data_IF_463920183352
#
_entry.id   IF_463920183352
#
_cell.length_a   1.000
_cell.length_b   1.000
_cell.length_c   1.000
_cell.angle_alpha   90.00
_cell.angle_beta   90.00
_cell.angle_gamma   90.00
#
_symmetry.space_group_name_H-M   'P 1'
#
loop_
_entity.id
_entity.type
_entity.pdbx_description
1 polymer ?
#
# COMPACT_ATOMS: atom_id res chain seq x y z
N UNK A 1 4.67 44.83 -5.60
CA UNK A 1 4.48 43.18 -5.80
C UNK A 1 4.43 42.51 -4.47
N UNK A 2 4.12 41.87 -4.29
CA UNK A 2 3.92 40.70 -2.59
C UNK A 2 3.86 39.76 -3.33
N UNK A 3 5.39 38.94 -3.49
CA UNK A 3 5.65 37.79 -3.74
C UNK A 3 4.41 36.93 -2.83
N UNK A 4 3.65 35.96 -3.29
CA UNK A 4 3.10 34.91 -2.40
C UNK A 4 3.75 33.44 -2.25
N UNK A 5 4.06 33.82 -1.34
CA UNK A 5 4.94 32.45 -0.89
C UNK A 5 3.67 31.58 -0.64
N UNK A 6 3.68 30.35 -1.46
CA UNK A 6 2.40 29.07 -1.09
C UNK A 6 3.61 28.06 -0.28
N UNK A 7 2.94 28.12 1.08
CA UNK A 7 3.18 27.22 2.01
C UNK A 7 2.96 25.97 1.17
N UNK A 8 3.98 24.99 0.42
CA UNK A 8 3.73 23.42 0.10
C UNK A 8 3.31 22.79 1.69
N UNK A 9 2.08 22.30 1.50
CA UNK A 9 1.39 21.72 2.77
C UNK A 9 1.81 20.35 2.25
N UNK A 10 2.94 19.68 3.41
CA UNK A 10 3.20 18.05 2.84
C UNK A 10 2.37 17.61 3.11
N UNK A 11 1.63 17.01 2.10
CA UNK A 11 0.53 16.52 2.10
C UNK A 11 1.32 14.61 2.66
N UNK A 12 0.79 14.10 3.54
CA UNK A 12 1.54 13.12 4.05
C UNK A 12 1.22 11.89 2.89
N UNK A 13 2.29 11.56 2.32
CA UNK A 13 3.16 10.94 1.42
C UNK A 13 2.37 9.28 1.84
N UNK A 14 1.33 9.47 1.70
CA UNK A 14 0.87 7.99 1.83
C UNK A 14 1.75 6.84 1.24
N UNK A 15 2.93 6.27 1.75
CA UNK A 15 4.18 5.03 1.40
C UNK A 15 3.33 4.02 0.66
N UNK A 16 3.03 3.87 -0.24
CA UNK A 16 2.69 2.18 -1.29
C UNK A 16 2.89 1.30 0.22
N UNK A 17 1.77 0.26 0.99
CA UNK A 17 1.64 -0.66 1.56
C UNK A 17 3.55 -1.52 0.84
N UNK A 18 3.91 -1.64 2.32
CA UNK A 18 5.04 -2.46 1.93
C UNK A 18 4.98 -3.51 3.23
N UNK A 19 5.65 -4.45 2.70
CA UNK A 19 6.01 -5.81 3.68
C UNK A 19 7.40 -6.40 4.09
N UNK A 20 7.60 -6.49 5.44
CA UNK A 20 8.57 -6.34 5.55
C UNK A 20 9.72 -7.69 5.37
N UNK A 21 10.82 -7.93 5.45
CA UNK A 21 11.47 -9.39 5.49
C UNK A 21 11.32 -10.51 6.69
N UNK A 22 10.73 -9.73 7.38
CA UNK A 22 10.52 -10.51 8.97
C UNK A 22 8.76 -10.95 8.91
N UNK A 23 8.32 -9.73 8.31
CA UNK A 23 6.86 -10.56 8.18
C UNK A 23 6.66 -11.71 7.53
N UNK A 24 7.30 -11.52 5.93
CA UNK A 24 7.39 -12.55 5.07
C UNK A 24 7.69 -14.12 6.06
N UNK A 25 9.07 -13.81 6.18
CA UNK A 25 9.56 -14.93 7.47
C UNK A 25 8.21 -15.77 8.37
N UNK A 26 7.51 -14.48 8.50
CA UNK A 26 6.96 -15.21 10.03
C UNK A 26 5.73 -16.13 9.06
N UNK A 27 5.21 -15.68 7.70
CA UNK A 27 3.80 -15.82 7.03
C UNK A 27 4.64 -17.45 6.02
N UNK A 28 6.12 -17.45 6.10
CA UNK A 28 6.49 -18.57 5.22
C UNK A 28 6.67 -19.56 6.28
N UNK A 29 6.96 -19.33 7.76
CA UNK A 29 6.92 -20.25 8.90
C UNK A 29 5.61 -20.95 9.38
N UNK A 30 4.68 -19.80 9.38
CA UNK A 30 3.28 -20.08 9.42
C UNK A 30 2.60 -21.28 8.53
N UNK A 31 3.10 -20.79 6.91
CA UNK A 31 2.19 -21.90 5.87
C UNK A 31 3.03 -23.26 6.03
N UNK A 32 4.64 -23.53 6.44
CA UNK A 32 5.36 -24.65 6.99
C UNK A 32 4.74 -25.50 7.85
N UNK A 33 4.00 -24.34 9.19
CA UNK A 33 3.75 -25.07 10.38
C UNK A 33 2.57 -25.84 10.34
N UNK A 34 1.40 -24.77 9.52
CA UNK A 34 -0.25 -25.48 9.35
C UNK A 34 0.41 -26.91 7.97
N UNK A 35 1.13 -27.00 7.22
CA UNK A 35 1.28 -28.31 6.58
C UNK A 35 1.92 -29.18 7.17
N UNK A 36 2.92 -29.15 8.34
CA UNK A 36 3.29 -30.12 9.03
C UNK A 36 1.97 -30.36 10.00
N UNK A 37 1.04 -29.68 10.52
CA UNK A 37 0.32 -30.15 11.52
C UNK A 37 -0.64 -31.20 10.30
N UNK A 38 -1.05 -30.28 8.96
CA UNK A 38 -1.89 -31.17 8.58
C UNK A 38 -1.75 -32.95 7.87
N UNK A 39 -0.34 -32.64 8.00
CA UNK A 39 0.40 -33.87 8.04
C UNK A 39 0.56 -34.93 9.09
N UNK A 40 0.20 -34.70 10.30
CA UNK A 40 0.28 -35.05 11.50
C UNK A 40 1.31 -35.09 12.10
N UNK A 41 2.73 -33.98 11.86
CA UNK A 41 4.13 -33.96 11.99
C UNK A 41 3.99 -32.49 12.58
N UNK A 42 4.76 -32.58 13.89
CA UNK A 42 5.37 -31.41 15.02
C UNK A 42 6.23 -30.36 14.08
N UNK A 43 6.03 -29.22 14.66
CA UNK A 43 7.11 -27.98 13.70
C UNK A 43 7.79 -27.23 14.95
N UNK A 44 9.50 -27.36 14.49
CA UNK A 44 9.98 -27.67 12.73
C UNK A 44 10.15 -28.72 12.71
N UNK A 45 10.18 -29.79 11.83
CA UNK A 45 10.94 -31.22 11.62
C UNK A 45 11.75 -31.49 9.93
N UNK A 46 11.81 -32.45 10.15
CA UNK A 46 12.94 -32.48 8.75
C UNK A 46 12.40 -32.31 7.10
N UNK A 47 10.81 -32.12 7.20
CA UNK A 47 10.48 -31.94 5.93
C UNK A 47 10.18 -30.55 6.11
N UNK A 48 9.84 -29.97 7.38
CA UNK A 48 9.42 -28.41 7.33
C UNK A 48 10.51 -27.98 8.48
N UNK A 49 11.37 -27.13 7.78
CA UNK A 49 12.48 -26.70 8.49
C UNK A 49 11.70 -25.17 9.12
N UNK A 50 12.26 -24.94 10.21
CA UNK A 50 12.25 -22.90 10.43
C UNK A 50 13.32 -22.30 9.49
N UNK A 51 12.76 -21.33 8.63
CA UNK A 51 13.12 -20.20 7.76
C UNK A 51 13.26 -19.49 8.96
N UNK A 52 15.24 -19.09 8.78
CA UNK A 52 15.63 -17.97 9.83
C UNK A 52 15.94 -16.58 8.86
N UNK A 53 15.52 -15.81 9.39
CA UNK A 53 15.70 -14.34 8.73
C UNK A 53 16.92 -14.24 7.97
N UNK A 54 17.75 -14.61 8.69
CA UNK A 54 19.25 -14.71 7.99
C UNK A 54 19.54 -15.22 6.44
N UNK A 55 18.61 -16.24 6.19
CA UNK A 55 18.55 -17.35 5.65
C UNK A 55 17.50 -16.69 4.07
N UNK A 56 17.06 -16.05 4.44
CA UNK A 56 15.62 -15.13 3.77
C UNK A 56 16.53 -14.22 3.20
N UNK A 57 17.66 -13.50 3.91
CA UNK A 57 18.17 -12.37 3.39
C UNK A 57 18.92 -12.63 2.43
N UNK A 58 19.50 -13.86 2.41
CA UNK A 58 20.57 -14.40 1.63
C UNK A 58 19.75 -15.06 0.46
N UNK A 59 18.71 -14.77 0.43
CA UNK A 59 17.93 -15.26 -0.94
C UNK A 59 17.48 -14.38 -1.81
N UNK A 60 17.20 -12.91 -0.74
CA UNK A 60 16.90 -12.16 -1.44
C UNK A 60 17.27 -11.42 -2.81
N UNK A 61 18.55 -11.31 -2.78
CA UNK A 61 19.21 -10.78 -4.21
C UNK A 61 19.55 -12.46 -4.98
N UNK A 62 19.30 -13.48 -4.64
CA UNK A 62 19.26 -13.99 -5.66
C UNK A 62 17.76 -14.32 -6.68
N UNK A 63 16.92 -13.66 -5.88
CA UNK A 63 15.39 -14.19 -6.61
C UNK A 63 14.83 -12.91 -7.12
N UNK A 64 15.67 -11.30 -6.63
CA UNK A 64 14.94 -10.47 -7.34
C UNK A 64 16.65 -9.82 -8.61
N UNK A 65 17.58 -9.85 -7.55
CA UNK A 65 18.99 -9.57 -8.45
C UNK A 65 19.46 -8.50 -7.34
N UNK A 66 20.93 -8.61 -7.39
CA UNK A 66 21.60 -7.88 -6.56
C UNK A 66 21.10 -6.12 -6.38
N UNK A 67 21.81 -5.56 -8.09
CA UNK A 67 20.82 -4.51 -8.25
C UNK A 67 19.62 -3.77 -7.30
N UNK A 68 18.88 -4.56 -7.99
CA UNK A 68 16.96 -4.58 -7.84
C UNK A 68 16.96 -4.58 -6.35
N UNK A 69 17.30 -5.42 -5.76
CA UNK A 69 17.28 -6.14 -4.45
C UNK A 69 17.94 -4.79 -3.87
N UNK A 70 18.79 -4.14 -3.89
CA UNK A 70 19.14 -3.06 -2.88
C UNK A 70 18.41 -1.89 -3.14
N UNK A 71 17.29 -1.78 -3.97
CA UNK A 71 16.53 -0.22 -3.70
C UNK A 71 15.45 -0.48 -2.89
N UNK A 72 15.24 -2.14 -2.36
CA UNK A 72 14.19 -2.36 -1.00
C UNK A 72 14.97 -2.59 0.14
N UNK A 73 16.46 -2.33 -0.01
CA UNK A 73 17.12 -2.67 1.35
C UNK A 73 16.65 -1.55 2.71
N UNK A 74 16.82 -1.98 4.02
CA UNK A 74 15.75 -1.48 4.76
C UNK A 74 16.91 -1.98 6.49
N UNK A 75 16.77 -1.08 7.15
CA UNK A 75 17.02 -1.24 8.79
C UNK A 75 15.60 -1.67 9.78
N UNK A 76 16.20 -2.04 10.35
CA UNK A 76 14.69 -1.85 11.62
C UNK A 76 15.92 -2.32 12.97
N UNK A 77 15.33 -1.37 13.88
CA UNK A 77 15.49 -1.24 14.90
C UNK A 77 14.95 -2.71 16.26
N UNK A 78 15.95 -3.34 16.89
CA UNK A 78 15.51 -4.19 17.74
C UNK A 78 15.40 -3.89 18.98
N UNK A 79 14.77 -4.37 19.88
CA UNK A 79 14.41 -4.30 21.09
C UNK A 79 15.50 -3.87 22.23
N UNK A 80 16.94 -4.57 21.60
CA UNK A 80 18.08 -3.65 22.19
C UNK A 80 18.80 -2.64 21.62
N UNK A 81 17.96 -2.08 20.77
CA UNK A 81 18.26 -0.73 20.09
C UNK A 81 19.18 -0.76 19.09
N UNK A 82 19.62 -2.01 18.60
CA UNK A 82 20.51 -1.95 17.53
C UNK A 82 19.77 -2.01 15.99
N UNK A 83 20.56 -1.62 14.88
CA UNK A 83 20.23 -1.78 13.57
C UNK A 83 20.41 -2.77 13.29
N UNK A 84 19.64 -3.56 12.47
CA UNK A 84 19.72 -4.84 12.05
C UNK A 84 19.46 -4.67 10.40
N UNK A 85 20.11 -5.52 9.64
CA UNK A 85 19.28 -5.23 8.26
C UNK A 85 17.91 -6.03 8.04
N UNK A 86 17.29 -5.32 6.97
CA UNK A 86 15.43 -6.47 6.89
C UNK A 86 15.86 -5.92 4.89
N UNK A 87 14.89 -6.06 4.13
CA UNK A 87 14.04 -5.26 3.24
C UNK A 87 12.37 -5.24 3.51
N UNK A 88 12.26 -3.90 3.11
CA UNK A 88 10.86 -3.02 2.46
C UNK A 88 10.42 -3.89 1.03
N UNK A 89 9.59 -4.83 1.03
CA UNK A 89 9.21 -5.27 -0.68
C UNK A 89 7.80 -4.33 -1.06
N UNK A 90 8.03 -3.62 -1.53
CA UNK A 90 6.39 -3.43 -1.87
C UNK A 90 5.68 -4.42 -2.88
N UNK A 91 4.31 -4.58 -3.03
CA UNK A 91 3.48 -6.25 -3.11
C UNK A 91 3.91 -7.13 -4.56
N UNK A 92 4.49 -6.46 -5.40
CA UNK A 92 4.81 -7.41 -6.43
C UNK A 92 5.92 -7.88 -6.12
N UNK A 93 7.29 -7.15 -5.07
CA UNK A 93 7.99 -7.97 -5.08
C UNK A 93 8.10 -9.38 -3.71
N UNK A 94 7.31 -8.60 -2.63
CA UNK A 94 6.81 -9.46 -1.38
C UNK A 94 5.99 -11.18 -2.60
N UNK A 95 5.34 -11.09 -3.04
CA UNK A 95 4.88 -11.69 -3.97
C UNK A 95 6.19 -12.60 -5.06
N UNK A 96 7.01 -11.88 -5.47
CA UNK A 96 7.86 -12.61 -6.34
C UNK A 96 8.50 -13.27 -5.04
N UNK A 97 8.79 -12.96 -3.88
CA UNK A 97 9.45 -13.79 -2.94
C UNK A 97 8.75 -15.03 -2.33
N UNK A 98 7.32 -14.85 -2.38
CA UNK A 98 6.27 -15.19 -1.81
C UNK A 98 6.50 -16.73 -2.84
N UNK A 99 6.52 -16.39 -4.15
CA UNK A 99 6.43 -17.48 -5.59
C UNK A 99 7.69 -18.53 -5.33
N UNK A 100 8.35 -18.23 -4.55
CA UNK A 100 9.97 -18.64 -4.52
C UNK A 100 10.21 -19.86 -3.32
N UNK A 101 8.94 -19.85 -2.62
CA UNK A 101 8.68 -20.76 -1.57
C UNK A 101 7.37 -21.98 -2.15
N UNK A 102 6.33 -20.83 -2.21
CA UNK A 102 5.05 -21.54 -2.29
C UNK A 102 4.05 -20.97 -3.35
N UNK A 103 3.11 -21.27 -4.13
CA UNK A 103 2.00 -20.88 -5.09
C UNK A 103 1.05 -20.25 -4.54
N UNK A 104 0.60 -20.95 -3.38
CA UNK A 104 -0.51 -20.89 -2.25
C UNK A 104 -0.08 -19.47 -1.19
N UNK A 105 1.05 -19.76 -0.70
CA UNK A 105 1.79 -18.60 0.15
C UNK A 105 1.76 -17.46 -0.68
N UNK A 106 1.90 -17.46 -2.36
CA UNK A 106 1.98 -16.42 -3.40
C UNK A 106 0.32 -15.54 -2.93
N UNK A 107 -1.10 -16.38 -3.11
CA UNK A 107 -2.03 -15.94 -2.93
C UNK A 107 -2.34 -15.36 -1.61
N UNK A 108 -1.84 -15.89 -0.32
CA UNK A 108 -2.51 -14.83 0.50
C UNK A 108 -1.64 -13.85 0.78
N UNK A 109 -0.18 -13.85 0.56
CA UNK A 109 0.31 -12.43 0.53
C UNK A 109 0.21 -11.32 -0.49
N UNK A 110 0.02 -12.09 -1.95
CA UNK A 110 -1.26 -10.93 -2.77
C UNK A 110 -2.40 -10.61 -2.01
N UNK A 111 -3.25 -11.18 -1.09
CA UNK A 111 -4.68 -10.93 -0.81
C UNK A 111 -3.97 -10.11 0.17
N UNK A 112 -3.29 -10.10 1.45
CA UNK A 112 -2.79 -9.36 2.39
C UNK A 112 -2.26 -8.20 2.17
N UNK A 113 -1.28 -8.73 0.86
CA UNK A 113 -1.02 -6.66 0.15
C UNK A 113 -2.15 -5.70 -0.61
N UNK A 114 -3.14 -6.91 -0.95
CA UNK A 114 -4.34 -5.58 -1.99
C UNK A 114 -5.17 -5.20 -0.75
N UNK A 115 -5.61 -6.10 0.08
CA UNK A 115 -6.32 -5.25 1.52
C UNK A 115 -5.53 -4.10 2.14
N UNK A 116 -4.33 -4.47 2.19
CA UNK A 116 -3.02 -3.22 2.52
C UNK A 116 -3.36 -1.64 1.71
N UNK A 117 -3.61 -2.13 0.58
CA UNK A 117 -3.63 -1.41 -0.56
C UNK A 117 -5.04 -0.31 -0.40
N UNK A 118 -6.50 -1.47 -0.03
CA UNK A 118 -7.32 -1.22 0.25
C UNK A 118 -7.35 -0.10 1.14
N UNK A 119 -7.15 -0.53 2.42
CA UNK A 119 -7.61 0.13 4.21
C UNK A 119 -6.12 1.63 3.84
N UNK A 120 -4.86 1.46 3.01
CA UNK A 120 -4.75 2.77 2.66
C UNK A 120 -4.96 3.73 1.67
N UNK A 121 -6.19 3.31 1.03
CA UNK A 121 -6.45 4.02 0.05
C UNK A 121 -5.81 4.52 -1.57
N UNK A 122 -4.49 3.59 -0.95
CA UNK A 122 -3.41 3.39 -2.34
C UNK A 122 -4.16 2.18 -3.22
N UNK A 123 -4.00 3.18 -4.37
CA UNK A 123 -4.77 1.86 -5.72
C UNK A 123 -6.09 2.00 -6.00
N UNK A 124 -6.52 3.45 -5.32
CA UNK A 124 -7.86 3.59 -6.06
C UNK A 124 -7.49 4.77 -7.15
N UNK A 125 -7.94 4.47 -8.56
CA UNK A 125 -7.96 5.63 -9.56
C UNK A 125 -8.65 6.91 -9.16
N UNK A 126 -8.70 7.95 -9.95
CA UNK A 126 -9.38 9.25 -9.36
C UNK A 126 -11.04 9.01 -9.69
N UNK A 127 -10.98 8.02 -10.84
CA UNK A 127 -12.75 7.90 -11.21
C UNK A 127 -13.15 6.99 -10.28
N UNK A 128 -12.43 6.08 -9.54
CA UNK A 128 -13.12 5.07 -8.62
C UNK A 128 -13.32 6.05 -7.21
N UNK A 129 -11.97 6.83 -6.71
CA UNK A 129 -12.52 7.73 -5.99
C UNK A 129 -13.91 8.83 -5.95
N UNK A 130 -14.10 9.43 -7.44
CA UNK A 130 -15.39 10.08 -7.77
C UNK A 130 -16.49 9.34 -7.63
N UNK A 131 -16.77 7.75 -8.01
CA UNK A 131 -17.70 7.14 -7.79
C UNK A 131 -18.26 6.07 -6.17
N UNK A 132 -17.28 6.49 -5.37
CA UNK A 132 -17.35 6.25 -4.21
C UNK A 132 -17.95 7.54 -3.58
N UNK A 133 -17.63 9.14 -3.91
CA UNK A 133 -18.14 10.05 -3.31
C UNK A 133 -19.66 10.32 -4.29
N UNK A 134 -20.11 9.44 -5.44
CA UNK A 134 -21.21 9.84 -5.76
C UNK A 134 -22.56 8.42 -4.51
N UNK A 135 -21.64 7.72 -4.17
CA UNK A 135 -21.87 6.45 -3.52
C UNK A 135 -22.48 7.32 -2.14
N UNK A 136 -21.57 7.55 -1.60
CA UNK A 136 -21.59 8.13 -0.02
C UNK A 136 -22.33 9.14 -0.09
N UNK A 137 -22.72 10.03 -0.95
CA UNK A 137 -23.86 11.21 -0.93
C UNK A 137 -25.07 10.38 -1.04
N UNK A 138 -25.15 9.48 -1.73
CA UNK A 138 -26.49 8.87 -1.83
C UNK A 138 -27.25 8.54 -0.50
N UNK A 139 -26.34 7.21 -0.47
CA UNK A 139 -26.25 7.38 1.04
C UNK A 139 -26.62 7.85 2.24
N UNK A 140 -26.20 9.04 2.24
CA UNK A 140 -26.61 10.34 3.48
C UNK A 140 -27.77 10.75 2.94
N UNK A 141 -28.47 11.07 1.93
CA UNK A 141 -29.68 11.32 1.40
C UNK A 141 -30.55 10.20 1.48
N UNK A 142 -29.96 9.13 1.60
CA UNK A 142 -31.08 7.54 1.96
C UNK A 142 -31.23 7.28 3.28
N UNK A 143 -30.45 8.10 4.33
CA UNK A 143 -30.24 7.44 6.15
C UNK A 143 -31.49 8.06 6.34
N UNK A 144 -32.51 7.34 6.85
CA UNK A 144 -33.33 7.48 8.17
C UNK A 144 -34.38 8.16 7.87
N UNK A 145 -35.64 7.47 9.40
CA UNK A 145 -37.57 8.55 9.08
C UNK A 145 -36.92 9.11 10.64
N UNK A 146 -36.34 10.02 10.97
CA UNK A 146 -36.47 11.36 12.23
C UNK A 146 -36.08 12.47 11.73
N UNK A 147 -36.89 13.48 11.66
CA UNK A 147 -36.55 15.25 11.02
C UNK A 147 -35.93 15.61 11.26
N UNK A 148 -35.29 16.00 12.92
CA UNK A 148 -34.38 16.64 13.70
C UNK A 148 -33.16 16.55 13.85
N UNK A 149 -32.47 14.83 13.92
CA UNK A 149 -30.99 14.67 14.36
C UNK A 149 -30.54 14.58 12.37
N UNK A 150 -31.63 14.37 11.37
CA UNK A 150 -30.76 13.89 10.01
C UNK A 150 -30.71 15.90 9.52
N UNK A 151 -31.28 16.81 9.94
CA UNK A 151 -30.81 18.19 9.31
C UNK A 151 -29.03 17.85 9.94
N UNK A 152 -28.27 18.44 11.07
CA UNK A 152 -27.38 18.40 11.74
C UNK A 152 -26.52 17.41 11.04
N UNK A 153 -27.06 16.03 10.79
CA UNK A 153 -26.18 14.92 10.24
C UNK A 153 -25.37 14.83 8.92
N UNK A 154 -26.44 15.65 8.06
CA UNK A 154 -26.66 15.49 6.82
C UNK A 154 -26.15 17.07 6.41
N UNK A 155 -25.66 18.02 6.84
CA UNK A 155 -24.76 19.41 7.32
C UNK A 155 -23.44 19.33 7.37
N UNK A 156 -23.14 18.27 8.46
CA UNK A 156 -21.94 17.51 8.69
C UNK A 156 -21.07 16.97 7.84
N UNK A 157 -21.94 15.92 7.05
CA UNK A 157 -21.64 14.98 5.85
C UNK A 157 -21.31 15.46 4.64
N UNK A 158 -22.21 16.52 4.67
CA UNK A 158 -22.06 17.52 3.29
C UNK A 158 -20.92 18.58 3.45
N UNK A 159 -20.61 18.79 4.84
CA UNK A 159 -19.49 19.48 4.34
C UNK A 159 -18.23 18.90 4.17
N UNK A 160 -18.27 17.81 4.87
CA UNK A 160 -16.96 16.71 4.87
C UNK A 160 -16.88 16.42 3.41
N UNK A 161 -18.15 15.46 2.74
CA UNK A 161 -18.22 15.22 1.48
C UNK A 161 -17.25 16.13 0.68
N UNK A 162 -17.92 17.83 0.52
CA UNK A 162 -17.30 18.80 0.24
C UNK A 162 -16.41 18.57 -0.07
N UNK A 163 -15.59 18.66 0.88
CA UNK A 163 -13.93 18.90 1.26
C UNK A 163 -13.47 17.54 0.26
N UNK A 164 -13.60 16.42 0.30
CA UNK A 164 -12.75 15.70 -0.15
C UNK A 164 -13.51 15.76 -1.97
N UNK A 165 -14.44 16.44 -2.10
CA UNK A 165 -14.82 16.26 -3.85
C UNK A 165 -13.69 17.60 -4.48
N UNK A 166 -13.68 18.34 -3.04
CA UNK A 166 -12.10 19.42 -3.80
C UNK A 166 -10.94 18.84 -4.14
N UNK A 167 -10.30 17.73 -2.98
CA UNK A 167 -9.54 17.04 -2.96
C UNK A 167 -8.82 16.23 -3.99
N UNK A 168 -9.86 15.06 -4.50
CA UNK A 168 -10.31 14.58 -5.51
C UNK A 168 -9.80 15.52 -7.00
N UNK A 169 -10.68 16.70 -7.12
CA UNK A 169 -10.71 16.89 -8.32
C UNK A 169 -8.70 17.77 -8.43
N UNK A 170 -8.16 18.63 -7.16
CA UNK A 170 -7.32 18.98 -7.05
C UNK A 170 -6.09 17.94 -7.53
N UNK A 171 -6.65 16.29 -6.91
CA UNK A 171 -5.52 14.77 -6.96
C UNK A 171 -5.62 15.06 -8.95
N UNK A 172 -6.79 15.18 -9.48
CA UNK A 172 -6.49 14.74 -10.88
C UNK A 172 -6.24 16.07 -11.38
N UNK A 173 -6.10 17.62 -11.42
CA UNK A 173 -5.22 18.19 -11.85
C UNK A 173 -3.84 17.97 -11.64
N UNK A 174 -3.06 17.65 -10.52
CA UNK A 174 -1.74 17.15 -10.26
C UNK A 174 -1.58 16.20 -11.36
N UNK A 175 -2.48 14.92 -11.54
CA UNK A 175 -1.87 14.07 -12.55
C UNK A 175 -1.82 14.24 -13.96
N UNK A 176 -3.04 15.38 -13.95
CA UNK A 176 -3.05 15.79 -15.79
C UNK A 176 -1.68 16.60 -15.61
N UNK A 177 -1.22 17.65 -14.80
CA UNK A 177 -0.07 18.68 -14.98
C UNK A 177 1.37 17.22 -15.14
N UNK A 178 1.46 16.46 -14.06
CA UNK A 178 2.57 15.56 -14.25
C UNK A 178 2.75 14.93 -15.31
N UNK A 179 1.62 14.34 -16.07
CA UNK A 179 1.76 13.53 -17.21
C UNK A 179 1.91 14.53 -18.64
N UNK A 180 1.53 15.84 -18.13
CA UNK A 180 1.28 16.99 -19.43
C UNK A 180 2.98 17.65 -19.46
N UNK A 181 3.99 16.55 -19.86
CA UNK A 181 5.29 17.37 -19.94
C UNK A 181 5.68 17.49 -21.80
N UNK A 182 5.29 18.89 -21.83
CA UNK A 182 5.72 19.30 -23.28
C UNK A 182 4.93 20.13 -24.01
N UNK A 183 5.21 21.19 -23.53
CA UNK A 183 4.87 22.28 -24.37
C UNK A 183 6.40 22.71 -24.80
N UNK A 184 6.80 21.87 -26.11
CA UNK A 184 7.65 22.32 -27.28
C UNK A 184 6.47 23.60 -27.98
N UNK A 185 6.94 25.00 -27.44
CA UNK A 185 6.34 25.93 -28.55
C UNK A 185 7.40 25.94 -29.31
N UNK A 186 6.47 24.99 -30.70
CA UNK A 186 7.36 25.33 -32.26
C UNK A 186 7.34 26.59 -32.48
N UNK A 187 8.06 27.58 -31.96
CA UNK A 187 7.90 28.93 -33.27
C UNK A 187 7.91 28.80 -34.48
N UNK A 188 7.40 28.34 -35.64
CA UNK A 188 7.75 28.50 -37.26
C UNK A 188 7.57 30.19 -37.22
N UNK A 189 8.60 30.61 -37.42
CA UNK A 189 9.44 31.60 -37.55
C UNK A 189 9.12 31.38 -39.27
N UNK A 190 8.86 31.68 -40.33
CA UNK A 190 8.93 32.54 -41.69
C UNK A 190 7.47 33.53 -42.55
#
# INVERSE_FOLDING_TARGET
MQLITTKKTNLPVTEAPTMTSLEMVDYINADRKAKAEAEGFSFPCKKYRKLQHKDFLKKVPKVLGEEHSAKFFAQYKDGTGRELPCYRFPKRESCLMAMSYNYELQAQVFDHMTELEAKSGFGFTIQQLQDMLVLARKASDEDSSDAGRRLRKRQDDLATLNKVGKLISDLGQIAIELVGGGKEAIAHEK
#
